data_IF_607449875181
#
_entry.id   IF_607449875181
#
_cell.length_a   1.000
_cell.length_b   1.000
_cell.length_c   1.000
_cell.angle_alpha   90.00
_cell.angle_beta   90.00
_cell.angle_gamma   90.00
#
_symmetry.space_group_name_H-M   'P 1'
#
loop_
_entity.id
_entity.type
_entity.pdbx_description
1 polymer ?
#
# COMPACT_ATOMS: atom_id res chain seq x y z
N UNK A 1 21.21 -10.42 10.57
CA UNK A 1 20.99 -11.09 9.70
C UNK A 1 20.60 -12.40 10.23
N UNK A 2 20.11 -13.57 9.94
CA UNK A 2 20.08 -14.53 10.60
C UNK A 2 21.39 -15.12 10.58
N UNK A 3 22.01 -16.49 11.47
CA UNK A 3 23.18 -17.15 11.09
C UNK A 3 23.59 -17.69 9.95
N UNK A 4 22.56 -18.13 9.24
CA UNK A 4 22.48 -18.71 7.76
C UNK A 4 23.10 -17.30 6.46
N UNK A 5 22.23 -16.03 6.96
CA UNK A 5 22.25 -14.74 6.22
C UNK A 5 23.80 -14.40 6.21
N UNK A 6 24.66 -14.21 7.43
CA UNK A 6 25.74 -13.97 7.45
C UNK A 6 26.81 -13.95 6.78
N UNK A 7 27.10 -15.33 5.89
CA UNK A 7 28.26 -15.91 5.20
C UNK A 7 27.69 -15.71 3.62
N UNK A 8 26.77 -15.21 3.61
CA UNK A 8 25.93 -14.36 2.33
C UNK A 8 25.94 -13.27 1.69
N UNK A 9 25.96 -12.48 2.67
CA UNK A 9 25.93 -10.81 3.00
C UNK A 9 27.17 -10.30 3.34
N UNK A 10 27.01 -8.77 3.04
CA UNK A 10 28.34 -7.95 3.50
C UNK A 10 28.01 -7.26 4.13
N UNK A 11 28.00 -6.27 4.87
CA UNK A 11 27.33 -5.22 5.30
C UNK A 11 27.94 -4.03 5.07
N UNK A 12 27.64 -2.67 4.85
CA UNK A 12 27.45 -1.70 4.16
C UNK A 12 27.49 -0.27 5.47
N UNK A 13 28.15 0.27 5.57
CA UNK A 13 28.08 1.23 6.79
C UNK A 13 27.23 2.28 6.44
N UNK A 14 26.04 2.62 6.20
CA UNK A 14 25.92 3.92 5.22
C UNK A 14 25.95 5.39 6.38
N UNK A 15 26.98 5.85 6.08
CA UNK A 15 26.89 7.27 6.37
C UNK A 15 26.32 7.24 8.34
N UNK A 16 26.97 7.64 9.18
CA UNK A 16 26.74 7.86 10.52
C UNK A 16 25.75 9.27 10.87
N UNK A 17 24.77 8.58 10.56
CA UNK A 17 23.12 9.37 10.97
C UNK A 17 22.48 9.08 12.09
N UNK A 18 22.15 9.47 12.51
CA UNK A 18 21.38 9.09 14.23
C UNK A 18 20.40 8.32 13.73
N UNK A 19 20.56 7.62 12.69
CA UNK A 19 19.16 6.02 12.09
C UNK A 19 19.98 4.88 12.10
N UNK A 20 19.72 4.09 12.70
CA UNK A 20 20.37 2.80 12.72
C UNK A 20 20.08 1.64 11.21
N UNK A 21 20.42 2.25 10.70
CA UNK A 21 20.49 1.90 9.33
C UNK A 21 21.35 0.90 8.65
N UNK A 22 21.15 -0.34 8.27
CA UNK A 22 22.41 -1.01 7.54
C UNK A 22 22.04 -1.59 6.44
N UNK A 23 22.49 -1.29 5.02
CA UNK A 23 22.70 -2.00 4.23
C UNK A 23 23.67 -3.27 3.66
N UNK A 24 22.54 -4.24 3.32
CA UNK A 24 23.56 -5.40 2.85
C UNK A 24 23.46 -6.24 1.74
N UNK A 25 24.36 -5.97 1.15
CA UNK A 25 24.48 -6.90 -0.37
C UNK A 25 24.68 -8.42 0.20
N UNK A 26 24.02 -8.59 -1.13
CA UNK A 26 23.94 -10.34 -0.99
C UNK A 26 25.27 -10.95 -2.26
N UNK A 27 25.40 -11.44 -1.56
CA UNK A 27 26.65 -12.53 -2.43
C UNK A 27 26.47 -12.90 -3.39
N UNK A 28 24.76 -13.72 -3.34
CA UNK A 28 24.68 -14.56 -4.48
C UNK A 28 24.74 -13.77 -5.63
N UNK A 29 24.72 -14.31 -6.93
CA UNK A 29 24.48 -13.66 -8.55
C UNK A 29 22.97 -13.59 -8.19
N UNK A 30 22.58 -12.15 -8.60
CA UNK A 30 20.64 -12.55 -8.47
C UNK A 30 20.06 -13.43 -10.06
N UNK A 31 20.83 -13.23 -10.72
CA UNK A 31 20.38 -14.10 -11.91
C UNK A 31 19.46 -14.95 -12.07
N UNK A 32 19.31 -15.59 -10.86
CA UNK A 32 18.09 -16.61 -11.12
C UNK A 32 17.15 -16.41 -9.91
N UNK A 33 17.50 -15.33 -9.20
CA UNK A 33 15.95 -14.92 -7.88
C UNK A 33 15.22 -14.18 -8.53
N UNK A 34 13.82 -14.28 -8.89
CA UNK A 34 12.80 -13.30 -9.05
C UNK A 34 13.06 -11.95 -8.85
N UNK A 35 12.56 -10.61 -9.09
CA UNK A 35 12.32 -9.54 -8.88
C UNK A 35 12.27 -9.07 -7.51
N UNK A 36 12.55 -8.36 -6.61
CA UNK A 36 12.42 -8.51 -5.67
C UNK A 36 11.84 -6.69 -4.97
N UNK A 37 10.47 -5.64 -4.98
CA UNK A 37 11.19 -4.48 -4.23
C UNK A 37 9.71 -4.91 -3.23
N UNK A 38 9.82 -5.07 -1.98
CA UNK A 38 8.66 -5.69 -1.06
C UNK A 38 9.67 -5.51 0.42
N UNK A 39 8.97 -4.79 1.17
CA UNK A 39 9.34 -4.57 2.88
C UNK A 39 8.56 -6.68 3.32
N UNK A 40 9.62 -6.78 3.57
CA UNK A 40 8.67 -8.27 4.24
C UNK A 40 9.18 -7.99 6.12
N UNK A 41 8.08 -8.62 6.61
CA UNK A 41 8.48 -9.17 8.06
C UNK A 41 7.77 -10.62 8.59
N UNK A 42 8.79 -11.02 8.85
CA UNK A 42 7.86 -12.48 9.21
C UNK A 42 7.54 -12.82 11.15
N UNK A 43 6.28 -13.04 10.95
CA UNK A 43 5.75 -13.65 12.19
C UNK A 43 5.20 -14.68 12.25
N UNK A 44 5.90 -15.48 13.51
CA UNK A 44 5.45 -16.42 13.77
C UNK A 44 4.34 -16.06 14.72
N UNK A 45 3.13 -16.30 14.63
CA UNK A 45 1.79 -16.08 14.92
C UNK A 45 1.55 -17.24 16.35
N UNK A 46 2.00 -18.29 16.13
CA UNK A 46 2.68 -19.24 17.85
C UNK A 46 3.05 -18.79 18.84
N UNK A 47 4.22 -18.70 18.37
CA UNK A 47 5.33 -17.78 19.49
C UNK A 47 5.15 -16.37 19.71
N UNK A 48 4.26 -15.69 18.90
CA UNK A 48 4.22 -14.33 18.80
C UNK A 48 4.97 -13.81 18.84
N UNK A 49 6.49 -13.88 17.89
CA UNK A 49 7.65 -13.08 17.47
C UNK A 49 8.29 -13.05 16.63
N UNK A 50 9.17 -12.02 15.36
CA UNK A 50 9.16 -12.14 14.52
C UNK A 50 10.75 -12.83 14.53
N UNK A 51 10.27 -14.24 13.48
CA UNK A 51 10.97 -15.04 13.24
C UNK A 51 12.29 -14.94 12.78
N UNK A 52 13.01 -13.71 12.09
CA UNK A 52 13.65 -13.51 11.36
C UNK A 52 14.49 -12.36 11.19
N UNK A 53 13.30 -11.23 11.57
CA UNK A 53 13.83 -9.77 11.92
C UNK A 53 13.35 -9.08 12.95
N UNK A 54 14.09 -8.81 13.67
CA UNK A 54 13.05 -7.56 14.79
C UNK A 54 12.87 -6.59 14.96
N UNK A 55 12.91 -6.08 12.92
CA UNK A 55 12.56 -5.01 12.22
C UNK A 55 12.00 -5.47 10.90
N UNK A 56 11.24 -4.91 10.30
CA UNK A 56 10.46 -4.94 8.88
C UNK A 56 12.16 -4.94 8.13
N UNK A 57 12.37 -5.55 7.00
CA UNK A 57 13.34 -5.31 5.80
C UNK A 57 12.91 -5.27 4.88
N UNK A 58 13.82 -4.23 3.88
CA UNK A 58 13.14 -3.97 2.60
C UNK A 58 14.00 -4.77 1.56
N UNK A 59 13.54 -5.46 0.80
CA UNK A 59 14.56 -6.06 -0.07
C UNK A 59 14.08 -5.61 -1.66
N UNK A 60 14.86 -5.00 -2.28
CA UNK A 60 14.99 -4.02 -3.52
C UNK A 60 16.31 -4.59 -4.44
N UNK A 61 15.63 -4.91 -5.32
CA UNK A 61 16.99 -5.34 -6.43
C UNK A 61 17.13 -3.59 -7.23
N UNK A 62 18.26 -4.07 -8.25
CA UNK A 62 18.77 -2.80 -9.10
C UNK A 62 17.44 -1.92 -9.63
N UNK A 63 17.91 -0.60 -10.65
CA UNK A 63 16.78 0.19 -11.05
C UNK A 63 17.07 -0.82 -12.89
N UNK A 64 18.07 -1.23 -13.09
CA UNK A 64 18.61 -2.34 -14.37
C UNK A 64 17.46 -3.44 -14.10
N UNK A 65 17.51 -4.16 -13.08
CA UNK A 65 16.75 -5.38 -12.91
C UNK A 65 14.97 -5.07 -13.11
N UNK A 66 15.27 -4.48 -12.24
CA UNK A 66 13.18 -4.02 -12.11
C UNK A 66 13.24 -3.73 -13.63
N UNK A 67 13.44 -2.75 -14.04
CA UNK A 67 13.05 -2.55 -15.69
C UNK A 67 12.82 -3.59 -16.54
N UNK A 68 13.48 -4.80 -16.65
CA UNK A 68 13.51 -5.90 -17.37
C UNK A 68 12.46 -6.49 -16.67
N UNK A 69 11.94 -6.82 -15.48
CA UNK A 69 10.68 -7.30 -15.17
C UNK A 69 9.43 -6.79 -15.03
N UNK A 70 9.45 -5.58 -14.66
CA UNK A 70 8.71 -4.53 -14.48
C UNK A 70 7.97 -3.30 -16.10
N UNK A 71 7.86 -3.34 -16.60
CA UNK A 71 7.87 -2.73 -18.04
C UNK A 71 7.29 -1.22 -17.55
N UNK A 72 6.30 -1.32 -16.30
CA UNK A 72 6.03 0.14 -15.76
C UNK A 72 7.04 0.74 -15.00
N UNK A 73 7.87 0.02 -14.54
CA UNK A 73 9.07 0.65 -13.89
C UNK A 73 10.31 1.01 -14.36
N UNK A 74 9.83 1.90 -15.39
CA UNK A 74 11.12 2.40 -16.80
C UNK A 74 11.60 3.33 -16.53
N UNK A 75 11.72 4.15 -15.63
CA UNK A 75 12.77 5.22 -15.22
C UNK A 75 13.15 5.26 -13.69
N UNK A 76 14.26 6.14 -13.75
CA UNK A 76 14.47 6.47 -12.19
C UNK A 76 13.59 6.64 -11.66
N UNK A 77 13.01 7.70 -11.51
CA UNK A 77 11.78 8.21 -10.95
C UNK A 77 10.68 7.17 -10.53
N UNK A 78 10.34 6.59 -11.27
CA UNK A 78 9.25 5.32 -11.01
C UNK A 78 9.85 4.29 -10.14
N UNK A 79 11.14 3.91 -10.18
CA UNK A 79 11.98 3.45 -9.06
C UNK A 79 11.79 3.89 -8.00
N UNK A 80 12.44 5.05 -7.84
CA UNK A 80 12.55 5.56 -6.29
C UNK A 80 11.41 5.81 -6.52
N UNK A 81 10.29 5.83 -6.77
CA UNK A 81 8.64 6.28 -6.09
C UNK A 81 8.32 4.88 -5.39
N UNK A 82 8.59 3.62 -6.08
CA UNK A 82 8.57 2.57 -5.58
C UNK A 82 9.46 2.28 -4.63
N UNK A 83 10.69 2.22 -3.97
CA UNK A 83 11.46 2.60 -3.54
C UNK A 83 10.95 3.06 -2.08
N UNK A 84 10.36 4.15 -2.33
CA UNK A 84 10.09 4.82 -1.06
C UNK A 84 8.33 4.10 -0.43
N UNK A 85 7.59 3.61 -1.71
CA UNK A 85 6.43 3.31 -1.38
C UNK A 85 7.09 2.17 0.16
N UNK A 86 7.63 1.08 -0.70
CA UNK A 86 8.36 0.08 0.35
C UNK A 86 9.12 0.70 1.60
N UNK A 87 9.56 1.55 1.68
CA UNK A 87 10.60 1.91 2.72
C UNK A 87 9.33 2.61 3.81
N UNK A 88 8.03 3.18 2.88
CA UNK A 88 6.97 3.78 3.94
C UNK A 88 6.32 2.72 4.54
N UNK A 89 6.03 1.66 3.91
CA UNK A 89 5.61 -0.26 4.70
C UNK A 89 6.88 -0.06 5.99
N UNK A 90 7.90 -0.32 5.89
CA UNK A 90 8.71 0.15 6.80
C UNK A 90 8.37 0.62 7.88
N UNK A 91 8.52 1.66 7.94
CA UNK A 91 8.10 3.26 9.29
C UNK A 91 6.69 2.12 8.71
N UNK A 92 5.35 2.10 8.71
CA UNK A 92 4.26 2.05 9.19
C UNK A 92 4.51 0.92 10.32
N UNK A 93 5.13 -0.23 9.81
CA UNK A 93 5.34 -1.74 10.25
C UNK A 93 5.60 -1.71 11.66
N UNK A 94 6.99 -0.39 11.76
CA UNK A 94 7.99 -0.12 12.77
C UNK A 94 7.26 0.62 13.83
N UNK A 95 5.98 1.07 13.78
CA UNK A 95 4.64 1.59 14.67
C UNK A 95 4.24 0.58 15.27
N UNK A 96 4.12 0.88 16.74
CA UNK A 96 4.10 -0.27 17.73
C UNK A 96 2.24 -0.67 17.88
N UNK A 97 1.09 0.40 17.64
CA UNK A 97 0.19 0.32 17.66
C UNK A 97 -0.30 -0.64 16.34
N UNK A 98 0.11 -0.28 15.01
CA UNK A 98 -0.10 -0.95 13.96
C UNK A 98 0.81 -2.30 14.29
N UNK A 99 2.20 -2.91 14.98
CA UNK A 99 2.21 -3.79 15.23
C UNK A 99 1.47 -4.80 16.18
N UNK A 100 0.60 -3.85 17.09
CA UNK A 100 0.16 -4.76 18.38
C UNK A 100 -1.64 -4.93 18.01
N UNK A 101 -1.89 -4.00 16.30
CA UNK A 101 -3.23 -4.49 15.93
C UNK A 101 -3.07 -5.63 14.90
N UNK A 102 -2.02 -5.93 14.06
CA UNK A 102 -1.62 -7.11 13.57
C UNK A 102 -1.51 -8.41 14.52
N UNK A 103 -0.90 -8.06 15.38
CA UNK A 103 -0.53 -9.27 16.56
C UNK A 103 -2.37 -9.66 17.13
N UNK A 104 -3.06 -8.45 16.99
CA UNK A 104 -4.16 -9.34 17.80
C UNK A 104 -5.25 -9.68 16.83
N UNK A 105 -5.05 -9.11 15.61
CA UNK A 105 -6.23 -9.60 14.08
C UNK A 105 -5.71 -11.50 14.19
N UNK A 106 -4.45 -11.70 14.41
CA UNK A 106 -3.96 -13.16 14.38
C UNK A 106 -4.34 -13.71 15.20
N UNK A 107 -4.55 -13.69 16.64
CA UNK A 107 -4.86 -14.12 17.87
C UNK A 107 -6.10 -14.55 17.98
N UNK A 108 -6.98 -13.38 17.38
CA UNK A 108 -8.57 -13.30 16.80
C UNK A 108 -8.78 -14.58 16.38
N UNK A 109 -7.95 -15.60 15.26
CA UNK A 109 -8.55 -16.34 14.43
C UNK A 109 -8.99 -16.01 13.32
N UNK A 110 -9.47 -14.40 13.17
CA UNK A 110 -10.16 -13.56 12.13
C UNK A 110 -9.39 -13.28 10.63
N UNK A 111 -8.58 -13.35 10.55
CA UNK A 111 -7.50 -12.86 9.64
C UNK A 111 -7.62 -14.15 8.42
N UNK A 112 -8.07 -13.53 7.46
CA UNK A 112 -8.24 -14.02 6.11
C UNK A 112 -7.37 -13.58 5.86
N UNK A 113 -6.20 -14.26 4.43
CA UNK A 113 -5.10 -13.83 4.12
C UNK A 113 -5.03 -13.41 3.14
N UNK A 114 -4.44 -12.63 2.39
CA UNK A 114 -4.38 -11.85 0.79
C UNK A 114 -4.35 -12.86 -0.19
N UNK A 115 -3.80 -13.78 0.02
CA UNK A 115 -4.22 -15.31 -1.16
C UNK A 115 -5.43 -15.87 -0.98
N UNK A 116 -6.02 -15.93 -0.14
CA UNK A 116 -7.80 -16.13 0.22
C UNK A 116 -8.39 -15.23 -0.52
N UNK A 117 -8.11 -14.33 -0.32
CA UNK A 117 -9.22 -13.32 -0.33
C UNK A 117 -9.14 -12.72 -1.80
N UNK A 118 -7.60 -13.34 -2.79
CA UNK A 118 -7.93 -13.13 -4.16
C UNK A 118 -8.77 -14.12 -4.44
N UNK A 119 -8.53 -15.41 -4.42
CA UNK A 119 -9.09 -16.57 -4.45
C UNK A 119 -10.54 -16.16 -4.35
N UNK A 120 -11.56 -15.88 -3.57
CA UNK A 120 -12.67 -15.12 -3.81
C UNK A 120 -12.74 -14.13 -4.61
N UNK A 121 -12.52 -12.76 -5.09
CA UNK A 121 -12.14 -12.25 -6.12
C UNK A 121 -12.41 -13.06 -7.21
N UNK A 122 -11.21 -13.53 -7.28
CA UNK A 122 -11.36 -13.94 -8.32
C UNK A 122 -13.09 -15.25 -9.01
N UNK A 123 -13.40 -15.59 -7.95
CA UNK A 123 -14.48 -16.71 -8.13
C UNK A 123 -15.51 -16.46 -8.03
N UNK A 124 -15.68 -15.13 -7.49
CA UNK A 124 -17.01 -14.44 -6.98
C UNK A 124 -17.47 -13.23 -7.95
N UNK A 125 -18.14 -13.25 -8.66
CA UNK A 125 -18.63 -11.80 -9.66
C UNK A 125 -19.14 -11.04 -8.74
N UNK A 126 -20.18 -11.35 -8.20
CA UNK A 126 -20.95 -10.28 -7.32
C UNK A 126 -20.11 -9.74 -6.34
N UNK A 127 -19.15 -10.49 -5.66
CA UNK A 127 -18.25 -9.77 -4.51
C UNK A 127 -17.68 -8.48 -5.61
N UNK A 128 -16.72 -9.41 -6.71
CA UNK A 128 -16.12 -8.44 -7.50
C UNK A 128 -16.86 -7.18 -8.04
N UNK A 129 -18.42 -7.03 -8.67
CA UNK A 129 -18.74 -6.21 -8.85
C UNK A 129 -19.38 -5.32 -8.09
N UNK A 130 -19.58 -5.92 -7.13
CA UNK A 130 -19.43 -4.99 -5.61
C UNK A 130 -18.70 -4.14 -5.19
N UNK A 131 -17.43 -4.32 -5.41
CA UNK A 131 -16.02 -3.47 -5.15
C UNK A 131 -15.86 -2.68 -6.00
N UNK A 132 -16.19 -2.73 -7.36
CA UNK A 132 -16.33 -2.30 -8.77
C UNK A 132 -17.19 -0.42 -8.11
N UNK A 133 -18.33 -1.03 -7.84
CA UNK A 133 -19.35 0.26 -7.47
C UNK A 133 -19.05 0.68 -6.64
N UNK A 134 -18.15 0.31 -5.15
CA UNK A 134 -17.68 0.88 -4.18
C UNK A 134 -16.50 1.72 -4.73
N UNK A 135 -15.93 1.48 -5.59
CA UNK A 135 -14.87 2.08 -6.04
C UNK A 135 -15.20 3.03 -7.30
N UNK A 136 -16.53 3.00 -8.10
CA UNK A 136 -16.72 3.99 -8.65
C UNK A 136 -17.40 5.17 -7.88
N UNK A 137 -18.18 5.16 -6.85
CA UNK A 137 -18.65 5.85 -5.88
C UNK A 137 -17.72 6.26 -5.18
N UNK A 138 -16.59 5.97 -4.61
CA UNK A 138 -15.65 6.48 -4.08
C UNK A 138 -14.61 7.73 -5.19
N UNK A 139 -14.55 7.36 -6.11
CA UNK A 139 -14.39 8.32 -7.30
C UNK A 139 -14.83 9.31 -7.41
N UNK A 140 -16.32 9.15 -7.66
CA UNK A 140 -17.60 9.83 -7.67
C UNK A 140 -17.34 11.03 -6.80
N UNK A 141 -17.17 10.54 -5.05
CA UNK A 141 -17.58 11.63 -4.40
C UNK A 141 -15.92 12.56 -4.66
N UNK A 142 -14.67 11.68 -4.62
CA UNK A 142 -13.87 12.49 -5.35
C UNK A 142 -14.02 13.80 -5.98
N UNK A 143 -14.36 13.75 -6.88
CA UNK A 143 -14.78 14.68 -8.22
C UNK A 143 -15.95 15.23 -7.57
N UNK A 144 -16.43 14.88 -6.49
CA UNK A 144 -17.84 15.85 -6.45
C UNK A 144 -17.43 17.81 -6.22
N UNK A 145 -18.03 18.46 -6.41
CA UNK A 145 -17.41 19.72 -6.33
C UNK A 145 -18.29 20.63 -4.90
N UNK A 146 -19.35 19.73 -4.59
CA UNK A 146 -19.94 20.37 -3.07
C UNK A 146 -19.76 19.25 -2.20
N UNK A 147 -20.14 19.45 -0.92
CA UNK A 147 -20.00 18.58 0.39
C UNK A 147 -21.14 17.63 0.53
N UNK A 148 -22.73 18.65 0.35
CA UNK A 148 -24.07 17.59 0.04
C UNK A 148 -23.37 16.39 -0.81
N UNK A 149 -23.48 16.89 -2.12
CA UNK A 149 -23.29 15.80 -3.47
C UNK A 149 -22.18 14.67 -2.77
N UNK A 150 -21.32 15.35 -2.16
CA UNK A 150 -19.75 14.25 -1.93
C UNK A 150 -20.60 13.50 -0.84
N UNK A 151 -21.30 13.79 0.78
CA UNK A 151 -21.91 13.23 1.71
C UNK A 151 -22.87 12.26 0.88
N UNK A 152 -23.74 12.86 0.20
CA UNK A 152 -24.57 11.53 -0.33
C UNK A 152 -24.34 10.36 -1.32
N UNK A 153 -22.92 10.83 -2.10
CA UNK A 153 -21.99 9.25 -2.83
C UNK A 153 -21.46 8.88 -2.18
N UNK A 154 -20.82 9.50 -0.76
CA UNK A 154 -20.39 8.75 0.29
C UNK A 154 -21.17 7.53 0.78
N UNK A 155 -22.68 8.20 1.20
CA UNK A 155 -23.45 7.16 2.17
C UNK A 155 -23.64 6.03 1.21
N UNK A 156 -24.09 6.68 0.02
CA UNK A 156 -24.26 5.31 -1.00
C UNK A 156 -23.22 4.04 -0.88
N UNK A 157 -22.06 4.61 -1.15
CA UNK A 157 -20.53 3.99 -0.82
C UNK A 157 -20.62 2.96 0.41
N UNK A 158 -20.88 3.65 1.64
CA UNK A 158 -21.45 3.12 3.33
C UNK A 158 -22.20 1.47 2.66
N UNK A 159 -23.39 1.89 2.46
CA UNK A 159 -24.30 0.65 1.74
C UNK A 159 -24.07 -0.14 1.01
N UNK A 160 -23.43 -0.14 0.16
CA UNK A 160 -23.00 -0.74 -0.76
C UNK A 160 -21.55 -1.99 -0.12
N UNK A 161 -20.58 -1.17 0.67
CA UNK A 161 -19.67 -1.74 1.14
C UNK A 161 -20.58 -2.47 2.32
N UNK A 162 -21.25 -2.32 3.18
CA UNK A 162 -21.89 -3.19 4.19
C UNK A 162 -22.71 -4.02 3.54
N UNK A 163 -23.48 -4.18 2.92
CA UNK A 163 -24.65 -5.08 1.79
C UNK A 163 -22.96 -6.38 1.84
N UNK A 164 -22.35 -5.88 0.84
CA UNK A 164 -20.92 -6.55 0.49
C UNK A 164 -20.22 -6.90 1.57
N UNK A 165 -20.25 -6.52 3.09
CA UNK A 165 -19.32 -7.66 3.88
C UNK A 165 -20.17 -8.53 4.50
N UNK A 166 -21.62 -7.97 4.35
CA UNK A 166 -22.51 -8.99 5.13
C UNK A 166 -22.53 -10.33 4.60
N UNK A 167 -22.91 -10.16 3.00
CA UNK A 167 -23.45 -10.98 1.75
C UNK A 167 -21.86 -11.73 1.74
N UNK A 168 -20.52 -11.36 1.88
CA UNK A 168 -18.94 -12.39 2.60
C UNK A 168 -19.23 -13.13 3.97
N UNK A 169 -19.78 -12.36 4.14
CA UNK A 169 -20.07 -13.36 5.78
C UNK A 169 -20.66 -14.27 5.75
N UNK A 170 -21.92 -14.31 5.23
CA UNK A 170 -23.02 -15.10 5.07
C UNK A 170 -22.26 -16.17 4.20
N UNK A 171 -21.88 -16.02 3.38
CA UNK A 171 -21.46 -17.07 2.10
C UNK A 171 -19.89 -18.04 2.69
N UNK A 172 -19.12 -16.97 3.00
CA UNK A 172 -17.82 -17.68 3.38
C UNK A 172 -17.58 -17.63 4.82
N UNK A 173 -18.51 -17.11 5.86
CA UNK A 173 -17.79 -17.28 7.27
C UNK A 173 -16.70 -16.45 7.87
N UNK A 174 -16.25 -15.53 6.93
CA UNK A 174 -15.13 -14.81 7.22
C UNK A 174 -15.60 -13.73 6.93
N UNK A 175 -14.93 -12.19 7.63
CA UNK A 175 -14.93 -11.33 8.05
C UNK A 175 -13.80 -10.18 7.46
N UNK A 176 -14.43 -9.12 7.01
CA UNK A 176 -13.41 -8.14 5.77
C UNK A 176 -13.34 -7.47 6.19
N UNK A 177 -13.88 -6.33 7.63
CA UNK A 177 -14.00 -5.29 8.17
C UNK A 177 -12.26 -5.31 8.42
N UNK A 178 -11.69 -6.37 9.27
CA UNK A 178 -10.41 -6.04 9.37
C UNK A 178 -9.16 -6.22 9.01
N UNK A 179 -9.43 -6.78 7.49
CA UNK A 179 -8.72 -6.98 7.15
C UNK A 179 -8.36 -5.47 6.07
N UNK A 180 -9.74 -5.59 5.36
CA UNK A 180 -9.93 -4.11 4.80
C UNK A 180 -9.25 -3.37 5.67
N UNK A 181 -9.82 -2.95 6.71
CA UNK A 181 -9.29 -1.78 7.67
C UNK A 181 -8.29 -1.53 7.38
N UNK A 182 -7.25 -2.56 7.92
CA UNK A 182 -5.61 -2.82 7.81
C UNK A 182 -5.22 -2.51 6.58
N UNK A 183 -5.26 -3.36 5.50
CA UNK A 183 -4.60 -3.18 3.90
C UNK A 183 -5.16 -1.40 3.68
N UNK A 184 -6.37 -1.10 3.62
CA UNK A 184 -6.95 0.10 3.27
C UNK A 184 -5.56 0.92 3.58
N UNK A 185 -5.42 0.83 5.71
CA UNK A 185 -4.57 2.28 6.00
C UNK A 185 -2.93 2.16 5.21
N UNK A 186 -2.74 0.88 5.27
CA UNK A 186 -1.35 0.76 4.77
C UNK A 186 -1.32 1.18 2.78
N UNK A 187 -1.65 0.38 2.18
CA UNK A 187 -1.94 0.62 0.81
C UNK A 187 -2.49 1.88 0.80
N UNK A 188 -3.42 2.15 1.11
CA UNK A 188 -3.54 3.76 0.34
C UNK A 188 -3.13 5.20 0.87
N UNK A 189 -2.06 4.83 1.94
CA UNK A 189 -1.33 5.85 2.45
C UNK A 189 -0.54 6.03 1.57
N UNK A 190 0.26 4.68 1.05
CA UNK A 190 1.64 4.30 0.59
C UNK A 190 1.16 5.02 -1.00
N UNK A 191 0.01 4.69 -1.58
CA UNK A 191 -0.43 5.38 -2.85
C UNK A 191 -1.06 6.63 -2.90
N UNK A 192 -0.98 7.16 -1.60
CA UNK A 192 -1.25 8.61 -1.55
C UNK A 192 0.06 9.57 -1.74
N UNK A 193 1.24 8.69 -1.00
CA UNK A 193 2.62 8.90 -0.90
C UNK A 193 3.18 9.06 -2.65
N UNK A 194 2.81 7.86 -2.98
CA UNK A 194 3.93 7.53 -4.32
C UNK A 194 3.02 8.90 -5.03
N UNK A 195 1.15 9.27 -4.81
CA UNK A 195 1.02 10.19 -5.97
C UNK A 195 1.80 11.52 -5.68
N UNK A 196 1.54 12.23 -4.61
CA UNK A 196 2.64 13.13 -3.96
C UNK A 196 4.32 13.56 -4.62
N UNK A 197 4.72 12.14 -4.37
CA UNK A 197 6.38 12.13 -4.97
C UNK A 197 5.95 12.21 -6.50
N UNK A 198 5.58 11.29 -7.84
CA UNK A 198 5.06 11.59 -8.88
C UNK A 198 4.63 12.94 -9.40
N UNK A 199 3.71 13.90 -8.24
CA UNK A 199 3.34 15.38 -8.42
C UNK A 199 5.05 16.11 -8.41
N UNK A 200 5.66 15.74 -7.55
CA UNK A 200 6.71 17.00 -6.94
C UNK A 200 7.80 16.20 -8.13
N UNK A 201 8.10 15.21 -8.46
CA UNK A 201 8.95 14.77 -9.58
C UNK A 201 9.00 15.84 -11.18
N UNK A 202 7.15 15.68 -11.07
CA UNK A 202 7.01 16.73 -12.21
C UNK A 202 7.29 18.63 -11.93
N UNK A 203 7.51 19.00 -11.02
CA UNK A 203 7.73 20.31 -10.44
C UNK A 203 9.07 20.41 -10.47
N UNK A 204 9.87 19.85 -10.30
CA UNK A 204 11.32 19.80 -9.33
C UNK A 204 12.30 19.56 -10.91
N UNK A 205 13.01 20.94 -11.18
CA UNK A 205 13.57 20.46 -12.14
C UNK A 205 14.75 19.62 -11.45
N UNK A 206 15.49 18.33 -12.14
CA UNK A 206 16.79 17.62 -12.06
C UNK A 206 18.07 17.94 -11.88
N UNK A 207 18.58 17.82 -10.75
CA UNK A 207 19.99 18.25 -10.69
C UNK A 207 20.79 17.72 -12.06
N UNK A 208 21.49 18.66 -12.84
CA UNK A 208 22.23 18.24 -13.77
C UNK A 208 23.14 17.62 -13.45
N UNK A 209 23.67 16.83 -12.96
CA UNK A 209 24.48 15.82 -12.29
C UNK A 209 23.62 14.63 -12.86
N UNK A 210 22.56 14.59 -12.29
CA UNK A 210 21.60 13.35 -12.66
C UNK A 210 21.23 13.55 -13.46
N UNK A 211 20.98 13.96 -14.44
CA UNK A 211 20.62 14.18 -16.14
C UNK A 211 21.57 13.38 -16.91
N UNK A 212 22.82 13.97 -16.49
CA UNK A 212 24.37 13.81 -17.09
C UNK A 212 24.84 11.99 -17.00
N UNK A 213 24.36 11.88 -15.93
CA UNK A 213 25.03 10.01 -15.16
C UNK A 213 24.12 9.12 -14.93
N UNK A 214 22.65 9.30 -15.19
CA UNK A 214 21.75 8.79 -14.89
C UNK A 214 20.66 8.00 -16.29
N UNK A 215 21.14 7.00 -17.41
CA UNK A 215 20.58 6.87 -18.52
C UNK A 215 19.35 6.79 -18.48
N UNK A 216 19.14 6.33 -16.72
CA UNK A 216 17.29 5.86 -16.76
C UNK A 216 16.84 6.96 -15.87
N UNK A 217 17.08 8.12 -16.05
CA UNK A 217 16.41 9.57 -15.41
C UNK A 217 15.64 9.57 -16.79
N UNK A 218 14.32 10.20 -16.49
CA UNK A 218 13.56 10.71 -17.37
C UNK A 218 13.75 12.15 -17.45
N UNK A 219 14.34 13.15 -18.03
CA UNK A 219 14.54 14.52 -18.50
C UNK A 219 13.08 15.13 -18.38
N UNK A 220 11.74 14.60 -19.22
CA UNK A 220 11.07 14.92 -19.24
C UNK A 220 9.61 13.85 -18.71
N UNK A 221 10.01 13.94 -17.02
CA UNK A 221 8.87 12.98 -16.15
C UNK A 221 7.61 13.20 -16.36
N UNK A 222 6.88 12.96 -16.64
CA UNK A 222 5.01 13.28 -17.19
C UNK A 222 4.66 12.38 -15.98
N UNK A 223 3.30 12.30 -14.85
CA UNK A 223 2.56 12.12 -14.11
C UNK A 223 1.13 12.72 -14.70
N UNK A 224 0.37 12.09 -15.68
CA UNK A 224 -0.92 12.60 -16.05
C UNK A 224 -2.24 11.78 -14.69
N UNK A 225 -2.73 11.98 -14.01
CA UNK A 225 -3.71 11.86 -12.93
C UNK A 225 -4.68 10.94 -13.95
N UNK A 226 -5.12 11.18 -14.71
CA UNK A 226 -6.20 10.78 -15.67
C UNK A 226 -5.66 9.64 -16.47
N UNK A 227 -4.77 8.97 -16.20
CA UNK A 227 -4.32 7.93 -17.22
C UNK A 227 -4.69 6.75 -16.06
N UNK A 228 -5.39 6.12 -16.50
CA UNK A 228 -6.60 4.86 -15.47
C UNK A 228 -6.49 5.46 -14.06
N UNK A 229 -7.90 5.34 -13.89
CA UNK A 229 -7.69 5.05 -12.29
C UNK A 229 -7.06 3.47 -11.69
N UNK A 230 -5.61 3.44 -10.71
CA UNK A 230 -5.14 2.55 -10.28
C UNK A 230 -5.86 1.26 -10.24
N UNK A 231 -7.48 1.03 -10.48
CA UNK A 231 -8.64 -0.20 -10.32
C UNK A 231 -8.18 -0.45 -11.48
N UNK A 232 -8.17 0.69 -12.72
CA UNK A 232 -8.00 -0.19 -14.05
C UNK A 232 -6.53 -1.04 -14.53
N UNK A 233 -5.49 -0.14 -13.87
CA UNK A 233 -4.29 -0.48 -13.43
C UNK A 233 -4.00 -1.87 -13.10
N UNK A 234 -4.81 -1.85 -11.86
CA UNK A 234 -4.92 -3.13 -11.03
C UNK A 234 -5.95 -4.53 -11.48
N UNK A 235 -6.90 -4.06 -12.45
CA UNK A 235 -8.07 -4.94 -12.80
C UNK A 235 -7.03 -5.63 -13.80
N UNK A 236 -5.98 -5.10 -14.37
CA UNK A 236 -5.51 -5.31 -16.02
C UNK A 236 -3.98 -6.18 -15.77
N UNK A 237 -3.46 -6.25 -14.47
CA UNK A 237 -2.53 -6.98 -13.71
C UNK A 237 -3.37 -8.18 -13.32
N UNK A 238 -2.74 -9.10 -13.84
CA UNK A 238 -2.90 -10.70 -12.99
C UNK A 238 -3.21 -10.70 -11.38
N UNK A 239 -2.51 -10.11 -10.56
CA UNK A 239 -2.28 -9.49 -9.16
C UNK A 239 -4.03 -8.98 -9.11
N UNK A 240 -4.64 -9.23 -8.52
CA UNK A 240 -6.14 -8.74 -8.04
C UNK A 240 -6.19 -8.37 -6.83
N UNK A 241 -5.08 -8.57 -6.04
CA UNK A 241 -5.55 -8.98 -4.38
C UNK A 241 -5.40 -6.88 -4.31
N UNK A 242 -5.60 -6.40 -5.27
CA UNK A 242 -4.64 -4.45 -4.48
C UNK A 242 -6.51 -3.69 -4.90
N UNK A 243 -7.42 -5.14 -4.39
CA UNK A 243 -8.90 -3.99 -4.92
C UNK A 243 -8.90 -2.91 -3.60
N UNK A 244 -7.71 -3.89 -2.41
CA UNK A 244 -8.25 -2.82 -1.01
C UNK A 244 -7.18 -1.55 -0.93
N UNK A 245 -6.31 -1.99 -1.46
CA UNK A 245 -4.72 -0.39 -2.34
C UNK A 245 -5.93 0.35 -2.60
N UNK A 246 -6.74 0.06 -3.81
CA UNK A 246 -7.21 1.18 -4.28
C UNK A 246 -8.35 2.30 -3.49
N UNK A 247 -8.91 0.96 -2.87
CA UNK A 247 -10.39 1.60 -1.99
C UNK A 247 -10.06 2.34 -0.54
N UNK A 248 -8.16 1.95 -0.11
CA UNK A 248 -8.05 2.64 0.81
C UNK A 248 -7.27 4.15 0.44
N UNK A 249 -6.42 4.05 -1.49
CA UNK A 249 -6.33 4.94 -1.80
C UNK A 249 -7.68 6.28 -1.99
N UNK A 250 -8.19 6.14 -2.81
CA UNK A 250 -9.84 6.49 -2.93
C UNK A 250 -10.54 7.32 -1.13
N UNK A 251 -10.03 6.38 -0.46
CA UNK A 251 -10.71 6.87 1.08
C UNK A 251 -9.71 7.94 1.80
N UNK A 252 -8.38 8.00 1.47
CA UNK A 252 -7.25 8.77 1.60
C UNK A 252 -7.65 10.27 1.11
N UNK A 253 -7.43 9.93 -0.07
CA UNK A 253 -7.77 11.40 -1.03
C UNK A 253 -8.73 12.04 -0.41
N UNK A 254 -10.51 11.49 -0.39
CA UNK A 254 -11.32 11.97 0.27
C UNK A 254 -11.13 12.28 1.77
N UNK A 255 -10.11 11.92 2.90
CA UNK A 255 -9.46 12.69 3.90
C UNK A 255 -8.81 14.08 3.72
N UNK A 256 -8.13 14.08 2.39
CA UNK A 256 -7.04 14.93 2.41
C UNK A 256 -7.83 15.88 1.56
N UNK A 257 -8.94 15.85 0.70
CA UNK A 257 -9.39 16.85 0.37
C UNK A 257 -10.16 17.48 1.08
N UNK A 258 -10.58 16.95 2.62
CA UNK A 258 -12.08 17.46 3.37
C UNK A 258 -10.79 17.75 4.44
N UNK A 259 -9.28 17.99 4.60
CA UNK A 259 -8.63 18.36 5.75
C UNK A 259 -9.00 17.97 6.81
N UNK A 260 -9.55 16.53 6.44
CA UNK A 260 -9.41 15.24 7.62
C UNK A 260 -8.30 15.32 8.63
N UNK A 261 -8.33 15.69 9.72
CA UNK A 261 -6.40 14.98 10.62
C UNK A 261 -6.65 13.64 10.93
N UNK A 262 -6.45 12.94 9.55
CA UNK A 262 -6.31 11.27 9.89
C UNK A 262 -5.11 11.21 10.06
N UNK A 263 -3.68 11.39 9.65
CA UNK A 263 -2.91 11.22 9.72
C UNK A 263 -2.22 11.00 11.24
N UNK A 264 -2.81 11.70 12.31
CA UNK A 264 -2.82 11.55 13.68
C UNK A 264 -3.24 10.15 14.15
N UNK A 265 -4.19 9.82 13.74
CA UNK A 265 -5.27 9.21 13.71
C UNK A 265 -4.61 7.46 13.45
N UNK A 266 -3.32 7.56 12.15
CA UNK A 266 -3.18 6.21 11.34
C UNK A 266 -2.49 5.62 12.60
N UNK A 267 -1.50 5.88 13.29
CA UNK A 267 -0.66 5.54 14.20
C UNK A 267 -0.98 5.36 16.10
N UNK A 268 -2.14 6.45 15.87
CA UNK A 268 -2.44 6.64 17.40
C UNK A 268 -3.81 5.34 17.63
N UNK A 269 -4.35 5.75 16.54
CA UNK A 269 -5.92 4.33 16.73
C UNK A 269 -5.88 3.61 15.30
N UNK A 270 -4.65 2.36 15.51
CA UNK A 270 -4.65 1.69 14.57
C UNK A 270 -5.81 0.69 13.90
N UNK A 271 -6.93 0.47 14.99
CA UNK A 271 -8.30 -0.32 14.64
C UNK A 271 -9.08 0.62 14.23
N UNK A 272 -8.82 2.45 14.03
CA UNK A 272 -9.61 2.85 13.40
C UNK A 272 -9.75 3.15 11.91
N UNK A 273 -10.93 2.77 11.28
CA UNK A 273 -11.03 2.12 9.73
C UNK A 273 -11.40 3.79 9.18
N UNK A 274 -10.11 4.32 7.98
CA UNK A 274 -10.61 5.65 6.98
C UNK A 274 -12.07 5.47 7.16
N UNK A 275 -12.65 4.83 6.36
CA UNK A 275 -14.04 5.57 5.92
C UNK A 275 -15.08 5.31 7.50
N UNK A 276 -14.52 4.99 9.10
CA UNK A 276 -15.60 5.23 9.67
C UNK A 276 -14.77 6.83 10.71
N UNK A 277 -13.31 7.49 9.98
CA UNK A 277 -13.61 8.86 10.17
C UNK A 277 -14.16 9.49 9.11
N UNK A 278 -14.44 9.46 7.84
CA UNK A 278 -15.24 9.72 6.94
C UNK A 278 -16.58 9.89 7.31
N UNK A 279 -16.99 8.93 7.83
CA UNK A 279 -18.34 8.95 8.35
C UNK A 279 -18.62 9.89 9.75
N UNK A 280 -17.93 10.08 10.64
CA UNK A 280 -17.69 10.98 11.22
C UNK A 280 -17.59 12.20 11.07
N UNK A 281 -16.45 12.71 10.24
CA UNK A 281 -16.76 14.25 9.48
C UNK A 281 -18.16 14.56 8.68
N UNK A 282 -18.80 13.68 8.05
CA UNK A 282 -19.95 13.81 7.54
C UNK A 282 -20.85 13.69 8.22
N UNK A 283 -21.01 13.46 9.26
CA UNK A 283 -21.71 13.33 10.66
C UNK A 283 -22.86 12.41 9.72
N UNK A 284 -22.46 10.93 9.37
CA UNK A 284 -23.63 10.23 9.04
C UNK A 284 -23.63 9.16 10.44
N UNK A 285 -25.00 9.12 10.53
CA UNK A 285 -25.82 7.98 11.62
C UNK A 285 -25.44 6.47 11.23
#
# INVERSE_FOLDING_TARGET
PSPEMKDKVSKYSVLENDYDWSIWKLKMPFDSTPYVMETQFQFNPKAKVFINYRRPVLFCSSPEWIRREKEHINNTQLWSIALLHELYHQYQYSNDAILTYVLRLYDEKKWLDMDSLQVYYLKDNLFKDSIKVENDLLEKAVAATSLDEEKKIYTQFLKVRANRQKDFLKKYKYTLVNIENFWEKLEGTSLMMEKILKENFTKVAPPPYIVEHDEMYAKNFAFNEKEKSEIQFYSELDDKRFYIGTTGYNLVQLLEKNKVAYKENLYKYASLPLDLQLKYFYKIK
#
